data_IF_562732043095
#
_entry.id   IF_562732043095
#
_cell.length_a   1.000
_cell.length_b   1.000
_cell.length_c   1.000
_cell.angle_alpha   90.00
_cell.angle_beta   90.00
_cell.angle_gamma   90.00
#
_symmetry.space_group_name_H-M   'P 1'
#
loop_
_entity.id
_entity.type
_entity.pdbx_description
1 polymer ?
#
# COMPACT_ATOMS: atom_id res chain seq x y z
N UNK A 1 -17.59 6.32 44.46
CA UNK A 1 -18.22 6.32 43.05
C UNK A 1 -18.91 5.41 42.71
N UNK A 2 -19.85 5.77 42.07
CA UNK A 2 -21.08 4.72 41.32
C UNK A 2 -20.25 4.38 40.13
N UNK A 3 -20.38 2.89 39.65
CA UNK A 3 -19.05 2.38 39.35
C UNK A 3 -19.68 3.13 37.64
N UNK A 4 -18.58 2.73 36.49
CA UNK A 4 -18.92 3.18 35.11
C UNK A 4 -19.36 1.90 34.66
N UNK A 5 -20.75 2.25 34.54
CA UNK A 5 -21.10 1.12 33.28
C UNK A 5 -21.39 1.89 32.30
N UNK A 6 -20.75 1.86 30.89
CA UNK A 6 -20.86 2.46 29.95
C UNK A 6 -21.05 1.36 29.03
N UNK A 7 -21.89 1.73 27.94
CA UNK A 7 -22.61 0.94 26.81
C UNK A 7 -21.87 0.91 25.28
N UNK A 8 -21.23 0.17 24.70
CA UNK A 8 -20.37 -0.04 23.83
C UNK A 8 -21.14 -0.93 23.00
N UNK A 9 -21.58 -0.14 21.31
CA UNK A 9 -22.20 -0.70 20.12
C UNK A 9 -21.74 -1.26 19.63
N UNK A 10 -20.79 -2.54 19.14
CA UNK A 10 -19.88 -3.24 18.60
C UNK A 10 -20.17 -3.71 17.35
N UNK A 11 -19.41 -4.38 16.29
CA UNK A 11 -19.56 -4.69 15.10
C UNK A 11 -19.23 -4.49 13.92
N UNK A 12 -19.35 -4.70 13.06
CA UNK A 12 -18.42 -4.39 11.38
C UNK A 12 -18.90 -2.81 10.78
N UNK A 13 -18.24 -2.17 10.38
CA UNK A 13 -19.15 -0.95 9.75
C UNK A 13 -19.89 -1.50 8.85
N UNK A 14 -21.45 -0.05 8.65
CA UNK A 14 -22.09 -0.12 8.11
C UNK A 14 -23.21 -1.22 8.73
N UNK A 15 -22.88 -1.77 9.74
CA UNK A 15 -24.16 -2.72 10.18
C UNK A 15 -25.20 -2.40 11.00
N UNK A 16 -25.06 -0.91 11.00
CA UNK A 16 -25.87 0.68 11.91
C UNK A 16 -25.46 0.74 13.51
N UNK A 17 -24.08 0.81 13.58
CA UNK A 17 -23.88 0.76 15.28
C UNK A 17 -23.91 2.17 15.37
N UNK A 18 -24.05 3.19 14.38
CA UNK A 18 -24.39 4.68 14.90
C UNK A 18 -26.02 4.94 14.83
N UNK A 19 -26.62 4.47 13.99
CA UNK A 19 -28.25 4.86 14.28
C UNK A 19 -28.17 3.77 15.61
N UNK A 20 -27.77 2.54 15.90
CA UNK A 20 -28.50 2.44 17.36
C UNK A 20 -27.59 3.29 18.52
N UNK A 21 -27.10 4.17 17.79
CA UNK A 21 -26.22 4.67 19.25
C UNK A 21 -27.23 5.76 19.54
N UNK A 22 -27.50 6.34 18.59
CA UNK A 22 -28.88 7.42 18.06
C UNK A 22 -30.10 7.14 19.22
N UNK A 23 -30.45 5.87 18.50
CA UNK A 23 -31.49 4.97 19.49
C UNK A 23 -31.76 5.19 20.79
N UNK A 24 -29.84 4.74 21.40
CA UNK A 24 -30.27 4.68 22.81
C UNK A 24 -29.85 6.04 23.67
N UNK A 25 -29.24 7.01 23.01
CA UNK A 25 -29.20 8.21 23.12
C UNK A 25 -30.16 8.94 23.53
N UNK A 26 -31.08 8.90 23.09
CA UNK A 26 -32.66 9.28 23.25
C UNK A 26 -33.04 9.25 24.61
N UNK A 27 -32.53 7.78 25.49
CA UNK A 27 -33.18 7.74 26.49
C UNK A 27 -32.39 8.71 27.39
N UNK A 28 -33.53 9.39 28.78
CA UNK A 28 -32.65 10.31 29.66
C UNK A 28 -31.62 10.13 30.61
N UNK A 29 -31.32 8.77 30.78
CA UNK A 29 -30.06 7.99 31.64
C UNK A 29 -29.13 8.11 30.60
N UNK A 30 -29.29 7.98 29.00
CA UNK A 30 -27.95 7.56 28.68
C UNK A 30 -27.50 8.73 27.69
N UNK A 31 -26.02 9.40 27.29
CA UNK A 31 -26.15 10.39 26.63
C UNK A 31 -25.09 9.72 25.49
N UNK A 32 -25.81 9.67 23.96
CA UNK A 32 -25.62 9.03 22.98
C UNK A 32 -23.77 9.92 22.55
N UNK A 33 -22.76 9.53 21.90
CA UNK A 33 -21.48 9.82 22.23
C UNK A 33 -21.06 9.70 20.04
N UNK A 34 -20.56 10.53 20.19
CA UNK A 34 -20.11 10.46 18.57
C UNK A 34 -18.83 9.11 18.61
N UNK A 35 -18.55 8.51 17.33
CA UNK A 35 -17.41 7.64 17.01
C UNK A 35 -15.95 8.01 17.49
N UNK A 36 -15.02 7.73 18.37
CA UNK A 36 -14.00 8.42 18.92
C UNK A 36 -12.81 7.57 18.57
N UNK A 37 -12.64 6.24 18.59
CA UNK A 37 -11.62 5.26 18.06
C UNK A 37 -10.50 5.55 19.12
N UNK A 38 -10.82 6.36 20.25
CA UNK A 38 -8.95 6.48 20.94
C UNK A 38 -9.00 5.57 21.80
N UNK A 39 -10.40 4.99 23.14
CA UNK A 39 -10.48 4.48 24.04
C UNK A 39 -9.78 3.10 23.26
N UNK A 40 -10.00 1.86 22.69
CA UNK A 40 -9.36 1.19 22.58
C UNK A 40 -7.81 0.69 22.42
N UNK A 41 -7.02 1.57 21.66
CA UNK A 41 -5.87 1.91 21.40
C UNK A 41 -5.45 2.59 23.31
N UNK A 42 -5.70 3.00 23.29
CA UNK A 42 -5.46 3.78 24.95
C UNK A 42 -5.12 3.00 25.86
N UNK A 43 -6.21 1.78 26.03
CA UNK A 43 -6.17 0.75 26.91
C UNK A 43 -4.78 -0.03 26.17
N UNK A 44 -4.40 0.32 25.45
CA UNK A 44 -3.26 -0.46 24.85
C UNK A 44 -1.92 0.42 25.21
N UNK A 45 -1.97 1.09 24.80
CA UNK A 45 -1.18 2.51 25.39
C UNK A 45 -0.45 2.40 27.17
N UNK A 46 -1.66 2.05 27.59
CA UNK A 46 -1.91 2.11 29.48
C UNK A 46 -1.07 0.84 29.52
N UNK A 47 -1.53 -0.09 29.06
CA UNK A 47 -1.00 -1.32 28.97
C UNK A 47 1.13 -1.43 29.06
N UNK A 48 1.42 -0.70 27.88
CA UNK A 48 2.79 -0.73 27.67
C UNK A 48 3.16 0.73 28.59
N UNK A 49 2.36 1.74 28.98
CA UNK A 49 2.74 2.34 29.84
C UNK A 49 2.47 1.93 31.49
N UNK A 50 2.17 0.98 31.84
CA UNK A 50 2.37 -0.14 32.99
C UNK A 50 3.42 -0.61 32.46
N UNK A 51 3.55 -1.44 31.76
CA UNK A 51 4.69 -2.29 31.65
C UNK A 51 6.12 -1.94 31.79
N UNK A 52 6.55 -0.64 31.11
CA UNK A 52 7.55 0.56 31.56
C UNK A 52 7.61 0.91 32.70
N UNK A 53 6.58 0.98 33.24
CA UNK A 53 6.38 1.48 34.87
C UNK A 53 7.05 0.33 36.05
N UNK A 54 6.49 -0.92 35.21
CA UNK A 54 6.93 -2.29 36.16
C UNK A 54 7.98 -2.31 35.72
N UNK A 55 8.77 -2.57 35.06
CA UNK A 55 9.54 -3.31 34.39
C UNK A 55 11.04 -3.58 35.36
N UNK A 56 11.64 -2.85 36.30
CA UNK A 56 12.30 -3.34 36.96
C UNK A 56 11.67 -4.16 38.28
N UNK A 57 10.42 -4.31 38.72
CA UNK A 57 10.13 -5.39 40.03
C UNK A 57 10.11 -4.32 40.71
N UNK A 58 10.28 -4.75 42.13
CA UNK A 58 10.19 -3.81 43.60
C UNK A 58 10.90 -2.36 43.09
N UNK A 59 11.56 -2.32 42.60
CA UNK A 59 12.90 -0.75 41.73
C UNK A 59 11.87 0.18 40.82
N UNK A 60 10.69 -0.54 40.62
CA UNK A 60 10.29 0.30 39.64
C UNK A 60 8.79 0.69 40.38
N UNK A 61 8.69 2.07 39.72
CA UNK A 61 7.52 2.48 40.83
C UNK A 61 6.42 2.40 41.13
N UNK A 62 5.52 1.71 40.17
CA UNK A 62 4.06 0.82 40.49
C UNK A 62 4.21 -0.05 41.05
N UNK A 63 5.22 -1.06 40.86
CA UNK A 63 5.61 -2.21 41.11
C UNK A 63 5.75 -2.16 42.74
N UNK A 64 6.41 -1.60 43.08
CA UNK A 64 7.06 -1.13 44.88
C UNK A 64 5.74 -0.80 45.39
N UNK A 65 4.85 0.33 44.79
CA UNK A 65 3.57 0.41 45.30
C UNK A 65 2.83 -1.01 45.65
N UNK A 66 2.77 -1.81 45.18
CA UNK A 66 1.73 -3.07 44.62
C UNK A 66 0.86 -2.56 44.27
N UNK A 67 0.74 -2.09 43.08
CA UNK A 67 -0.32 -1.56 41.92
C UNK A 67 -0.60 -2.06 40.71
N UNK A 68 -1.29 -3.20 40.84
CA UNK A 68 -1.68 -4.25 39.47
C UNK A 68 -2.05 -3.55 38.53
N UNK A 69 -2.22 -4.27 37.00
CA UNK A 69 -2.09 -3.32 35.89
C UNK A 69 -3.84 -2.96 35.63
N UNK A 70 -4.64 -4.35 35.79
CA UNK A 70 -5.91 -4.14 35.65
C UNK A 70 -6.56 -3.02 37.00
N UNK A 71 -6.25 -3.43 37.94
CA UNK A 71 -6.43 -2.01 38.73
C UNK A 71 -5.87 -0.70 38.52
N UNK A 72 -4.57 -0.37 38.14
CA UNK A 72 -4.19 0.91 37.12
C UNK A 72 -5.37 1.07 36.25
N UNK A 73 -5.27 0.34 35.10
CA UNK A 73 -6.21 0.62 33.79
C UNK A 73 -8.12 0.59 34.14
N UNK A 74 -8.40 0.34 35.71
CA UNK A 74 -9.72 0.85 36.04
C UNK A 74 -10.05 2.07 36.54
N UNK A 75 -8.60 2.79 37.50
CA UNK A 75 -8.45 3.60 38.16
C UNK A 75 -8.66 4.78 36.82
N UNK A 76 -8.00 4.29 35.58
CA UNK A 76 -8.11 5.84 34.65
C UNK A 76 -9.29 5.36 33.99
N UNK A 77 -9.80 4.48 33.73
CA UNK A 77 -11.05 4.22 33.15
C UNK A 77 -12.21 4.84 34.23
N UNK A 78 -12.40 5.15 35.16
CA UNK A 78 -12.46 5.77 36.22
C UNK A 78 -12.69 7.31 36.28
N UNK A 79 -11.80 7.79 35.97
CA UNK A 79 -11.32 9.03 35.49
C UNK A 79 -11.82 9.49 33.78
N UNK A 80 -11.91 8.56 32.92
CA UNK A 80 -12.45 8.96 31.52
C UNK A 80 -13.78 9.30 31.84
N UNK A 81 -14.67 8.15 32.56
CA UNK A 81 -16.13 8.46 32.70
C UNK A 81 -16.30 9.68 33.15
N UNK A 82 -15.99 10.16 33.94
CA UNK A 82 -16.07 11.39 35.30
C UNK A 82 -16.03 12.32 34.40
N UNK A 83 -14.69 12.05 33.41
CA UNK A 83 -14.64 13.31 32.13
C UNK A 83 -15.74 13.86 31.32
N UNK A 84 -16.46 12.31 30.99
CA UNK A 84 -17.35 12.56 30.18
C UNK A 84 -18.35 13.02 30.61
N UNK A 85 -19.10 12.66 31.73
CA UNK A 85 -19.90 12.81 32.34
C UNK A 85 -20.15 14.40 33.07
N UNK A 86 -18.93 14.57 33.75
CA UNK A 86 -18.63 16.54 33.95
C UNK A 86 -19.11 17.14 33.30
N UNK A 87 -18.54 16.78 31.55
CA UNK A 87 -18.38 17.86 30.63
C UNK A 87 -19.36 17.67 29.61
N UNK A 88 -20.57 16.54 30.27
CA UNK A 88 -21.75 16.22 28.95
C UNK A 88 -22.67 17.61 29.16
N UNK A 89 -22.67 18.80 29.68
CA UNK A 89 -23.50 20.07 29.57
C UNK A 89 -23.22 20.98 28.12
N UNK A 90 -21.74 20.57 28.48
CA UNK A 90 -20.95 21.05 27.09
C UNK A 90 -21.69 20.89 25.85
N UNK A 91 -21.21 19.45 25.75
CA UNK A 91 -21.79 18.86 24.70
C UNK A 91 -22.88 18.71 24.33
N UNK A 92 -23.45 18.86 25.38
CA UNK A 92 -25.28 19.43 24.89
C UNK A 92 -25.80 20.63 24.43
N UNK A 93 -24.92 21.76 25.09
CA UNK A 93 -25.30 22.92 24.70
C UNK A 93 -24.60 23.42 22.90
N UNK A 94 -23.96 22.85 23.02
CA UNK A 94 -22.97 22.75 21.49
C UNK A 94 -24.08 21.87 20.37
N UNK A 95 -25.07 20.79 20.95
CA UNK A 95 -25.93 20.33 20.58
C UNK A 95 -27.01 20.98 20.01
N UNK A 96 -27.62 21.72 20.82
CA UNK A 96 -28.65 22.93 21.04
C UNK A 96 -28.73 24.24 19.77
N UNK A 97 -26.97 24.53 19.81
CA UNK A 97 -26.72 25.64 19.13
C UNK A 97 -26.22 25.24 17.30
N UNK A 98 -26.71 23.94 17.35
CA UNK A 98 -26.77 23.75 15.90
C UNK A 98 -25.26 23.01 15.25
N UNK A 99 -24.24 22.87 16.01
CA UNK A 99 -23.06 22.51 16.06
C UNK A 99 -22.64 21.42 16.04
N UNK A 100 -23.44 20.49 16.21
CA UNK A 100 -23.00 18.99 16.74
C UNK A 100 -22.92 17.97 15.06
N UNK A 101 -21.69 17.15 15.10
CA UNK A 101 -21.59 16.65 14.03
C UNK A 101 -22.50 15.45 13.81
N UNK A 102 -22.79 14.25 14.54
CA UNK A 102 -23.84 14.35 14.82
C UNK A 102 -25.12 14.59 14.29
N UNK A 103 -25.76 15.60 14.63
CA UNK A 103 -26.75 16.30 14.61
C UNK A 103 -27.09 17.23 13.34
N UNK A 104 -26.55 17.08 12.12
CA UNK A 104 -26.00 18.56 10.92
C UNK A 104 -27.36 18.97 10.59
N UNK A 105 -28.31 18.30 10.53
CA UNK A 105 -29.64 18.94 10.00
C UNK A 105 -30.28 19.37 10.99
N UNK A 106 -30.27 19.18 12.69
CA UNK A 106 -30.91 19.67 13.86
C UNK A 106 -31.88 18.87 13.81
N UNK A 107 -32.63 17.53 13.24
CA UNK A 107 -33.58 16.80 13.67
C UNK A 107 -34.28 16.23 14.88
N UNK A 108 -35.33 16.56 15.06
CA UNK A 108 -35.61 16.35 16.83
C UNK A 108 -35.32 14.71 17.04
N UNK A 109 -34.95 13.65 16.24
CA UNK A 109 -34.81 12.73 16.29
C UNK A 109 -33.58 12.09 16.41
N UNK A 110 -32.56 13.27 16.60
CA UNK A 110 -31.02 13.08 16.86
C UNK A 110 -30.87 14.45 17.78
N UNK A 111 -31.88 14.58 18.74
CA UNK A 111 -31.14 15.42 20.08
C UNK A 111 -30.62 15.00 21.38
N UNK A 112 -29.25 15.29 21.30
CA UNK A 112 -28.51 14.99 22.19
C UNK A 112 -28.89 14.50 23.90
N UNK A 113 -29.72 16.05 24.29
CA UNK A 113 -30.42 15.96 25.37
C UNK A 113 -32.11 15.87 24.87
N UNK A 114 -32.49 15.70 25.65
CA UNK A 114 -34.44 16.48 25.46
C UNK A 114 -34.76 17.27 26.35
N UNK A 115 -34.36 17.18 27.32
CA UNK A 115 -34.87 17.81 28.84
C UNK A 115 -33.73 18.16 29.15
N UNK A 116 -33.56 19.50 29.96
CA UNK A 116 -32.56 19.72 30.97
C UNK A 116 -32.39 18.95 32.00
N UNK A 117 -32.94 18.52 32.28
CA UNK A 117 -32.94 17.82 33.81
C UNK A 117 -32.82 16.26 33.45
N UNK A 118 -32.72 15.89 32.05
CA UNK A 118 -31.90 14.28 32.31
C UNK A 118 -30.95 13.56 32.67
N UNK A 119 -31.33 12.83 33.51
CA UNK A 119 -29.89 12.42 34.66
C UNK A 119 -28.57 11.77 33.51
N UNK A 120 -28.30 11.18 32.34
CA UNK A 120 -27.34 11.65 31.50
C UNK A 120 -26.23 10.82 32.51
N UNK A 121 -26.34 9.84 33.02
CA UNK A 121 -25.80 9.23 34.21
C UNK A 121 -24.43 8.06 33.42
N UNK A 122 -25.22 7.80 32.44
CA UNK A 122 -24.25 6.89 31.37
C UNK A 122 -24.26 7.25 30.03
N UNK A 123 -23.20 6.11 29.67
CA UNK A 123 -22.79 6.96 27.92
C UNK A 123 -22.77 5.58 27.01
N UNK A 124 -23.27 5.91 26.02
CA UNK A 124 -23.42 4.69 24.63
C UNK A 124 -22.73 5.73 24.00
N UNK A 125 -21.28 4.41 22.86
CA UNK A 125 -20.59 4.80 22.20
C UNK A 125 -20.42 3.60 20.96
N UNK A 126 -21.16 3.82 19.83
CA UNK A 126 -21.12 3.14 18.71
C UNK A 126 -20.18 3.10 17.59
N UNK A 127 -18.45 2.66 17.97
CA UNK A 127 -17.18 2.87 17.17
C UNK A 127 -16.90 1.48 16.54
N UNK A 128 -17.91 0.94 15.19
CA UNK A 128 -17.36 -0.33 14.79
C UNK A 128 -16.03 -0.64 15.16
N UNK A 129 -14.95 0.07 15.44
CA UNK A 129 -13.64 -0.29 15.69
C UNK A 129 -13.32 -1.11 16.76
N UNK A 130 -14.35 -0.59 17.78
CA UNK A 130 -14.13 -0.95 19.52
C UNK A 130 -14.49 -2.43 19.16
N UNK A 131 -14.83 -3.18 18.00
CA UNK A 131 -14.69 -4.51 18.20
C UNK A 131 -13.43 -5.61 18.32
N UNK A 132 -12.56 -4.55 17.98
CA UNK A 132 -11.28 -5.50 18.25
C UNK A 132 -10.99 -5.17 19.53
N UNK A 133 -11.04 -4.39 20.31
CA UNK A 133 -10.77 -3.62 21.48
C UNK A 133 -11.43 -4.12 22.41
N UNK A 134 -12.30 -4.93 22.34
CA UNK A 134 -13.42 -5.36 23.68
C UNK A 134 -12.49 -5.66 24.90
N UNK A 135 -11.51 -6.41 25.05
CA UNK A 135 -10.30 -6.72 26.06
C UNK A 135 -10.13 -5.64 26.98
N UNK A 136 -8.99 -4.58 26.25
CA UNK A 136 -8.70 -3.52 26.55
C UNK A 136 -9.97 -2.80 27.20
N UNK A 137 -11.12 -2.23 26.05
CA UNK A 137 -12.11 -1.42 26.89
C UNK A 137 -12.61 -2.31 28.31
N UNK A 138 -12.80 -3.87 28.26
CA UNK A 138 -13.32 -4.07 29.93
C UNK A 138 -12.58 -4.24 30.78
N UNK A 139 -10.71 -3.91 30.60
CA UNK A 139 -10.13 -3.28 31.43
C UNK A 139 -10.25 -2.02 31.60
N UNK A 140 -10.75 -1.48 31.05
CA UNK A 140 -10.96 -0.04 31.48
C UNK A 140 -12.34 0.22 32.21
N UNK A 141 -13.10 -0.60 31.90
CA UNK A 141 -14.55 -0.31 32.18
C UNK A 141 -15.30 -1.81 32.52
N UNK A 142 -15.12 -2.31 33.76
CA UNK A 142 -15.09 -3.64 34.05
C UNK A 142 -16.71 -4.13 34.06
N UNK A 143 -17.38 -3.01 34.14
CA UNK A 143 -18.50 -3.08 34.31
C UNK A 143 -19.53 -2.73 33.32
N UNK A 144 -18.57 -2.37 31.74
CA UNK A 144 -19.16 -2.20 30.60
C UNK A 144 -20.50 -3.55 30.13
N UNK A 145 -21.21 -2.37 29.22
CA UNK A 145 -21.87 -3.53 28.45
C UNK A 145 -21.46 -3.52 26.94
N UNK A 146 -21.79 -4.53 26.14
CA UNK A 146 -21.32 -4.83 24.97
C UNK A 146 -22.31 -5.03 23.78
N UNK A 147 -22.78 -4.51 23.06
CA UNK A 147 -23.59 -4.92 22.03
C UNK A 147 -23.51 -5.23 20.84
N UNK A 148 -23.13 -6.43 20.47
CA UNK A 148 -22.69 -6.85 18.85
C UNK A 148 -23.81 -6.81 18.18
N UNK A 149 -23.91 -5.70 17.26
CA UNK A 149 -24.98 -5.42 16.14
C UNK A 149 -24.55 -6.13 14.79
N UNK A 150 -25.31 -6.81 14.50
CA UNK A 150 -25.02 -8.16 13.25
C UNK A 150 -26.03 -8.19 12.09
N UNK A 151 -25.11 -7.87 10.48
CA UNK A 151 -26.11 -7.36 9.87
C UNK A 151 -25.81 -8.22 8.60
N UNK A 152 -26.63 -8.74 7.89
CA UNK A 152 -26.19 -9.48 6.21
C UNK A 152 -25.48 -8.43 5.60
N UNK A 153 -24.12 -9.72 5.25
CA UNK A 153 -22.84 -9.16 4.34
C UNK A 153 -23.01 -8.88 2.91
N UNK A 154 -24.08 -9.28 2.46
CA UNK A 154 -25.00 -8.92 1.44
C UNK A 154 -25.26 -7.52 1.50
N UNK A 155 -25.93 -6.77 2.47
CA UNK A 155 -26.26 -5.77 2.43
C UNK A 155 -25.23 -4.66 3.10
N UNK A 156 -23.82 -5.43 3.46
CA UNK A 156 -23.11 -4.37 4.63
C UNK A 156 -21.80 -4.40 3.05
N UNK A 157 -21.69 -4.67 2.92
CA UNK A 157 -20.64 -4.55 1.31
C UNK A 157 -20.53 -3.93 0.50
N UNK A 158 -21.74 -3.61 -0.31
CA UNK A 158 -22.07 -2.51 -1.33
C UNK A 158 -22.67 -1.21 -0.40
N UNK A 159 -23.12 -1.52 0.79
CA UNK A 159 -22.91 -0.28 1.76
C UNK A 159 -21.38 0.57 2.19
N UNK A 160 -20.63 -0.01 2.43
CA UNK A 160 -19.11 -0.18 2.65
C UNK A 160 -18.60 0.54 1.10
N UNK A 161 -18.86 -0.04 0.29
CA UNK A 161 -18.09 0.45 -1.24
C UNK A 161 -18.48 1.17 -1.78
N UNK A 162 -19.65 2.01 -0.87
CA UNK A 162 -20.40 3.49 -1.83
C UNK A 162 -20.67 4.40 -0.21
N UNK A 163 -19.59 3.96 0.82
CA UNK A 163 -19.61 5.14 1.70
C UNK A 163 -18.72 6.69 1.31
N UNK A 164 -19.57 7.74 1.43
CA UNK A 164 -18.75 8.50 0.83
C UNK A 164 -18.13 8.80 0.03
N UNK A 165 -18.86 9.02 -1.45
CA UNK A 165 -18.26 9.36 -2.52
C UNK A 165 -17.53 10.67 -2.27
N UNK A 166 -18.50 11.62 -1.59
CA UNK A 166 -18.13 13.27 -1.69
C UNK A 166 -17.27 13.58 -0.54
N UNK A 167 -16.46 13.13 0.02
CA UNK A 167 -15.00 12.69 1.29
C UNK A 167 -13.71 12.15 0.58
N UNK A 168 -13.93 11.29 -0.60
CA UNK A 168 -13.14 10.49 -1.36
C UNK A 168 -12.27 9.40 0.06
N UNK A 169 -13.60 8.86 1.17
CA UNK A 169 -13.00 7.58 1.51
C UNK A 169 -13.77 6.44 1.35
N UNK A 170 -13.75 5.37 0.94
CA UNK A 170 -14.53 3.95 0.33
C UNK A 170 -13.57 3.35 1.70
N UNK A 171 -14.55 2.57 2.17
CA UNK A 171 -14.53 1.64 3.56
C UNK A 171 -13.98 0.50 3.06
N UNK A 172 -14.43 -0.18 1.68
CA UNK A 172 -13.81 -1.51 0.83
C UNK A 172 -13.54 -1.02 -0.59
N UNK A 173 -12.94 -1.05 -1.23
CA UNK A 173 -11.99 -1.02 -2.29
C UNK A 173 -12.98 -2.03 -3.40
N UNK A 174 -13.56 -3.20 -3.03
CA UNK A 174 -13.33 -4.13 -3.63
C UNK A 174 -14.26 -5.43 -2.43
N UNK A 175 -15.26 -5.92 -3.19
CA UNK A 175 -16.31 -6.87 -2.43
C UNK A 175 -15.41 -8.28 -1.59
N UNK A 176 -14.36 -8.55 -2.01
CA UNK A 176 -13.72 -9.29 -1.16
C UNK A 176 -12.97 -8.85 0.22
N UNK A 177 -12.69 -7.33 0.22
CA UNK A 177 -12.07 -6.54 0.99
C UNK A 177 -13.47 -6.15 1.87
N UNK A 178 -14.36 -5.46 1.41
CA UNK A 178 -15.71 -5.71 2.20
C UNK A 178 -16.15 -7.13 3.26
N UNK A 179 -16.06 -8.12 2.67
CA UNK A 179 -16.35 -9.65 3.11
C UNK A 179 -15.27 -9.75 4.34
N UNK A 180 -14.02 -9.96 3.57
CA UNK A 180 -12.97 -10.10 4.55
C UNK A 180 -12.92 -9.19 6.08
N UNK A 181 -13.31 -7.71 6.09
CA UNK A 181 -14.19 -7.08 6.78
C UNK A 181 -15.14 -7.32 7.76
N UNK A 182 -16.27 -7.42 6.83
CA UNK A 182 -17.11 -7.83 7.96
C UNK A 182 -16.62 -9.13 8.65
N UNK A 183 -16.22 -9.96 8.41
CA UNK A 183 -16.03 -11.16 8.92
C UNK A 183 -14.73 -11.11 9.75
N UNK A 184 -14.15 -10.33 9.64
CA UNK A 184 -12.71 -9.82 10.70
C UNK A 184 -13.84 -8.87 12.19
N UNK A 185 -14.25 -8.25 11.80
CA UNK A 185 -15.17 -7.52 12.92
C UNK A 185 -16.51 -8.41 13.21
N UNK A 186 -17.02 -9.23 12.85
CA UNK A 186 -18.00 -10.25 13.25
C UNK A 186 -17.07 -11.31 14.79
N UNK A 187 -16.17 -12.09 13.70
CA UNK A 187 -15.46 -12.90 14.62
C UNK A 187 -14.75 -12.40 15.83
N UNK A 188 -14.70 -11.31 16.14
CA UNK A 188 -13.83 -10.42 17.22
C UNK A 188 -15.05 -10.09 18.10
N UNK A 189 -16.05 -9.77 17.30
CA UNK A 189 -17.54 -9.92 18.85
C UNK A 189 -17.83 -11.37 18.85
N UNK A 190 -17.81 -12.28 18.25
CA UNK A 190 -18.01 -13.52 18.81
C UNK A 190 -17.01 -14.40 19.74
N UNK A 191 -15.75 -14.08 19.52
CA UNK A 191 -14.63 -14.37 20.39
C UNK A 191 -15.06 -13.37 21.71
N UNK A 192 -15.80 -12.16 21.97
CA UNK A 192 -16.29 -12.11 22.90
C UNK A 192 -17.33 -12.19 23.49
N UNK A 193 -18.43 -12.43 22.64
CA UNK A 193 -19.09 -13.14 23.23
C UNK A 193 -18.90 -14.99 23.84
N UNK A 194 -18.17 -15.44 23.38
CA UNK A 194 -17.94 -16.77 24.28
C UNK A 194 -16.81 -16.56 25.24
N UNK A 195 -16.10 -15.58 25.18
CA UNK A 195 -15.10 -15.04 26.23
C UNK A 195 -15.83 -13.96 27.55
N UNK A 196 -17.08 -13.40 27.26
CA UNK A 196 -17.79 -12.80 27.96
C UNK A 196 -19.21 -13.28 28.56
N UNK A 197 -20.03 -13.92 27.56
CA UNK A 197 -20.92 -14.38 28.19
C UNK A 197 -22.18 -12.95 28.11
N UNK A 198 -23.37 -13.77 28.01
CA UNK A 198 -24.98 -13.07 27.40
C UNK A 198 -25.08 -12.00 28.57
N UNK A 199 -24.56 -12.00 29.67
CA UNK A 199 -24.60 -11.29 30.71
C UNK A 199 -23.37 -10.21 30.23
N UNK A 200 -22.27 -9.75 29.44
CA UNK A 200 -21.54 -8.82 29.20
C UNK A 200 -22.23 -8.39 28.13
N UNK A 201 -22.55 -9.23 26.78
CA UNK A 201 -22.55 -9.44 25.34
C UNK A 201 -24.43 -9.81 24.98
N UNK A 202 -24.36 -8.65 24.52
CA UNK A 202 -25.49 -9.00 23.50
C UNK A 202 -25.49 -8.87 22.50
N UNK A 203 -26.04 -10.22 21.45
CA UNK A 203 -26.04 -9.75 20.41
C UNK A 203 -27.55 -9.59 19.73
N UNK A 204 -27.65 -8.61 18.84
CA UNK A 204 -28.79 -7.77 18.11
C UNK A 204 -28.65 -8.11 16.76
N UNK A 205 -29.43 -8.18 15.69
CA UNK A 205 -29.49 -8.21 14.32
C UNK A 205 -29.96 -6.70 14.15
N UNK A 206 -29.28 -6.05 12.72
CA UNK A 206 -30.08 -5.08 12.43
C UNK A 206 -31.32 -5.37 11.74
N UNK A 207 -31.54 -6.47 11.04
CA UNK A 207 -32.71 -6.44 10.50
C UNK A 207 -33.79 -6.88 11.29
N UNK A 208 -34.04 -7.11 12.38
CA UNK A 208 -34.75 -7.80 13.91
C UNK A 208 -35.00 -5.93 13.93
N UNK A 209 -34.23 -5.12 14.11
CA UNK A 209 -34.60 -3.71 14.94
C UNK A 209 -34.95 -3.11 14.02
N UNK A 210 -34.92 -3.49 12.66
CA UNK A 210 -36.10 -2.40 11.47
C UNK A 210 -36.94 -3.17 11.46
N UNK A 211 -37.50 -4.37 11.53
CA UNK A 211 -38.83 -5.01 11.25
C UNK A 211 -39.55 -4.81 12.53
N UNK A 212 -39.01 -5.04 13.89
CA UNK A 212 -39.91 -5.30 15.48
C UNK A 212 -38.90 -4.14 16.10
N UNK A 213 -38.67 -2.91 15.85
CA UNK A 213 -37.98 -1.86 16.56
C UNK A 213 -38.46 -2.21 18.20
N UNK A 214 -39.63 -2.11 18.72
CA UNK A 214 -39.92 -1.81 19.69
C UNK A 214 -39.52 -3.26 20.60
N UNK A 215 -39.97 -4.09 20.15
CA UNK A 215 -39.39 -5.83 20.72
C UNK A 215 -38.13 -5.77 20.79
N UNK A 216 -37.01 -5.33 20.02
CA UNK A 216 -35.65 -5.61 19.32
C UNK A 216 -35.02 -4.37 20.57
N UNK A 217 -36.04 -3.67 20.64
CA UNK A 217 -35.46 -2.27 21.88
C UNK A 217 -35.50 -2.69 23.35
N UNK A 218 -36.63 -2.93 23.61
CA UNK A 218 -37.13 -3.71 25.04
C UNK A 218 -36.16 -4.95 25.35
N UNK A 219 -35.55 -5.81 24.34
CA UNK A 219 -34.23 -6.82 24.85
C UNK A 219 -32.87 -6.13 25.31
N UNK A 220 -32.88 -5.14 24.26
CA UNK A 220 -31.63 -4.41 24.91
C UNK A 220 -31.77 -3.42 26.33
N UNK A 221 -32.39 -2.78 25.92
CA UNK A 221 -33.39 -2.10 27.51
C UNK A 221 -32.70 -3.22 28.89
N UNK A 222 -33.17 -4.26 28.40
CA UNK A 222 -33.48 -5.04 29.78
C UNK A 222 -31.91 -5.57 29.79
N UNK A 223 -31.29 -5.72 28.81
CA UNK A 223 -29.73 -6.26 28.78
C UNK A 223 -28.86 -5.17 29.86
N UNK A 224 -29.26 -3.96 29.09
CA UNK A 224 -28.36 -2.82 29.88
C UNK A 224 -28.88 -2.30 31.38
N UNK A 225 -30.01 -3.01 31.49
CA UNK A 225 -30.55 -2.70 32.80
C UNK A 225 -31.26 -1.11 32.84
N UNK A 226 -31.76 -0.87 32.11
CA UNK A 226 -32.67 0.50 31.99
C UNK A 226 -34.00 0.39 31.60
N UNK A 227 -34.88 1.48 32.22
CA UNK A 227 -36.23 1.63 31.26
C UNK A 227 -36.42 1.56 29.91
N UNK A 228 -37.07 0.88 29.54
CA UNK A 228 -37.92 0.85 28.00
C UNK A 228 -37.95 2.64 27.73
N UNK A 229 -37.37 3.40 26.83
CA UNK A 229 -37.95 4.52 26.53
C UNK A 229 -37.95 4.89 25.03
N UNK A 230 -39.31 5.12 24.52
CA UNK A 230 -40.23 4.82 23.19
C UNK A 230 -39.51 6.00 22.37
N UNK A 231 -39.22 7.13 22.84
CA UNK A 231 -38.54 8.36 22.12
C UNK A 231 -37.39 7.71 21.61
N UNK A 232 -36.64 6.28 21.59
CA UNK A 232 -35.57 5.62 21.69
C UNK A 232 -35.91 5.03 20.36
N UNK A 233 -37.44 4.71 19.81
CA UNK A 233 -37.84 4.94 18.15
C UNK A 233 -37.77 5.56 17.12
N UNK A 234 -37.55 7.32 17.88
CA UNK A 234 -37.81 7.91 16.77
C UNK A 234 -36.46 8.03 15.63
N UNK A 235 -35.31 7.70 16.14
CA UNK A 235 -34.33 7.82 14.98
C UNK A 235 -34.59 6.65 13.82
N UNK A 236 -35.19 5.56 13.93
CA UNK A 236 -35.15 4.53 12.98
C UNK A 236 -36.36 4.71 11.78
N UNK A 237 -36.79 6.38 12.21
CA UNK A 237 -38.01 6.24 11.15
C UNK A 237 -37.54 7.27 9.99
N UNK A 238 -36.12 7.29 10.38
CA UNK A 238 -34.88 8.39 9.71
C UNK A 238 -33.98 7.29 9.17
N UNK A 239 -33.77 7.42 7.73
CA UNK A 239 -32.41 6.94 6.92
C UNK A 239 -31.44 7.80 7.18
N UNK A 240 -30.26 7.30 8.37
CA UNK A 240 -29.37 8.21 8.40
C UNK A 240 -28.50 7.56 7.40
N UNK A 241 -28.19 6.67 6.70
CA UNK A 241 -27.07 6.56 6.10
C UNK A 241 -26.49 7.03 5.04
N UNK A 242 -25.25 7.69 4.95
CA UNK A 242 -24.59 8.39 3.83
C UNK A 242 -24.18 7.32 2.72
N UNK A 243 -24.70 6.15 2.88
CA UNK A 243 -24.55 5.49 1.24
C UNK A 243 -25.18 5.30 0.28
N UNK A 244 -25.14 5.77 -0.78
CA UNK A 244 -26.51 5.42 -1.71
C UNK A 244 -26.18 4.25 -2.65
N UNK A 245 -26.75 2.80 -2.44
CA UNK A 245 -26.62 1.96 -2.90
C UNK A 245 -27.70 1.61 -4.11
N UNK A 246 -27.81 1.75 -5.28
CA UNK A 246 -28.72 1.50 -6.21
C UNK A 246 -29.44 -0.01 -6.03
N UNK A 247 -30.43 -0.45 -6.18
CA UNK A 247 -30.97 -1.73 -6.25
C UNK A 247 -30.00 -2.52 -7.36
N UNK A 248 -29.94 -2.10 -8.27
CA UNK A 248 -28.55 -2.99 -9.41
C UNK A 248 -27.80 -3.30 -8.71
N UNK A 249 -27.10 -2.89 -7.72
CA UNK A 249 -25.56 -3.11 -6.77
C UNK A 249 -26.09 -4.46 -5.85
N UNK A 250 -27.52 -4.39 -5.16
CA UNK A 250 -27.90 -5.42 -4.85
C UNK A 250 -28.63 -6.75 -5.04
N UNK A 251 -28.21 -6.83 -6.50
CA UNK A 251 -28.47 -7.73 -7.40
C UNK A 251 -27.02 -7.99 -7.85
N UNK A 252 -26.42 -9.68 -7.49
CA UNK A 252 -24.96 -10.78 -7.21
C UNK A 252 -25.04 -11.18 -8.29
N UNK A 253 -23.76 -11.01 -9.69
CA UNK A 253 -23.86 -11.89 -10.13
C UNK A 253 -22.96 -13.42 -9.28
N UNK A 254 -23.46 -14.39 -9.69
CA UNK A 254 -23.20 -15.99 -8.85
C UNK A 254 -21.95 -16.33 -9.62
N UNK A 255 -21.36 -15.70 -10.79
CA UNK A 255 -20.18 -16.26 -11.55
C UNK A 255 -19.02 -15.47 -10.90
N UNK A 256 -19.46 -14.75 -10.00
CA UNK A 256 -18.79 -13.91 -9.31
C UNK A 256 -18.32 -13.76 -7.69
N UNK A 257 -18.80 -15.38 -7.39
CA UNK A 257 -18.48 -16.08 -6.23
C UNK A 257 -17.03 -16.39 -5.64
N UNK A 258 -16.57 -15.99 -4.46
CA UNK A 258 -15.39 -15.93 -4.41
C UNK A 258 -15.96 -17.37 -2.94
N UNK A 259 -14.15 -17.50 -2.34
CA UNK A 259 -14.81 -18.61 -1.33
C UNK A 259 -15.06 -17.97 0.37
N UNK A 260 -14.27 -16.58 -0.22
CA UNK A 260 -14.61 -15.45 1.43
C UNK A 260 -15.97 -15.15 1.30
N UNK A 261 -16.77 -14.86 0.29
CA UNK A 261 -18.73 -14.46 -0.10
C UNK A 261 -19.18 -15.64 0.76
N UNK A 262 -18.87 -16.78 0.38
CA UNK A 262 -19.28 -17.82 0.81
C UNK A 262 -19.44 -17.98 1.92
N UNK A 263 -18.19 -18.51 2.75
CA UNK A 263 -17.91 -18.07 3.98
C UNK A 263 -18.55 -17.24 4.93
N UNK A 264 -18.24 -16.03 4.70
CA UNK A 264 -18.93 -15.00 5.61
C UNK A 264 -20.61 -14.97 5.35
N UNK A 265 -21.32 -15.64 3.83
CA UNK A 265 -23.00 -16.24 4.35
C UNK A 265 -22.82 -16.99 5.24
N UNK A 266 -22.67 -18.18 5.04
CA UNK A 266 -22.33 -19.73 6.19
C UNK A 266 -22.55 -18.93 7.69
N UNK A 267 -21.36 -18.10 7.88
CA UNK A 267 -21.19 -17.64 8.68
C UNK A 267 -22.49 -16.79 9.68
N UNK A 268 -22.92 -15.79 8.61
CA UNK A 268 -24.15 -14.91 9.02
C UNK A 268 -24.97 -16.02 9.23
N UNK A 269 -25.20 -16.81 8.69
CA UNK A 269 -26.56 -17.52 8.93
C UNK A 269 -26.36 -18.41 10.07
N UNK A 270 -25.17 -19.08 9.85
CA UNK A 270 -24.50 -19.79 11.23
C UNK A 270 -24.69 -18.66 12.93
N UNK A 271 -24.56 -17.37 12.35
CA UNK A 271 -24.91 -16.23 13.67
C UNK A 271 -26.51 -16.21 13.81
N UNK A 272 -27.37 -16.60 13.17
CA UNK A 272 -28.83 -16.46 12.82
C UNK A 272 -29.48 -17.77 13.46
N UNK A 273 -28.54 -18.42 13.46
CA UNK A 273 -29.00 -19.91 13.79
C UNK A 273 -28.74 -20.02 15.47
N UNK A 274 -27.79 -19.37 15.88
CA UNK A 274 -26.79 -19.51 17.51
C UNK A 274 -27.14 -18.56 18.31
N UNK A 275 -27.11 -18.81 19.23
CA UNK A 275 -27.07 -17.50 20.26
C UNK A 275 -25.79 -18.31 21.37
N UNK A 276 -25.31 -15.86 21.21
CA UNK A 276 -24.21 -16.72 22.85
C UNK A 276 -24.14 -17.61 23.67
N UNK A 277 -23.09 -18.12 24.45
CA UNK A 277 -23.20 -19.00 25.67
C UNK A 277 -23.65 -18.29 26.63
N UNK A 278 -24.36 -18.77 27.85
CA UNK A 278 -24.67 -17.99 29.26
C UNK A 278 -23.70 -17.44 30.09
N UNK A 279 -22.70 -18.50 29.65
CA UNK A 279 -21.66 -18.72 30.60
C UNK A 279 -20.45 -18.37 30.16
N UNK A 280 -19.22 -17.49 30.67
CA UNK A 280 -17.90 -17.28 29.57
C UNK A 280 -17.46 -18.80 29.63
N UNK A 281 -16.87 -18.95 28.03
CA UNK A 281 -15.97 -19.95 28.10
C UNK A 281 -14.38 -19.61 27.99
N UNK A 282 -13.84 -20.89 29.16
CA UNK A 282 -12.41 -20.28 29.50
C UNK A 282 -11.64 -20.01 28.32
N UNK A 283 -11.14 -20.87 27.74
CA UNK A 283 -10.73 -20.89 26.01
C UNK A 283 -11.04 -19.88 25.70
N UNK A 284 -12.01 -19.14 25.06
CA UNK A 284 -12.55 -18.11 24.49
C UNK A 284 -11.82 -17.15 25.17
N UNK A 285 -11.84 -16.89 26.75
CA UNK A 285 -11.13 -15.54 27.46
C UNK A 285 -10.02 -15.73 27.43
N UNK A 286 -9.77 -17.13 27.59
CA UNK A 286 -8.14 -16.53 27.72
C UNK A 286 -7.62 -16.55 25.69
N UNK A 287 -7.65 -17.04 25.12
CA UNK A 287 -7.52 -16.40 23.35
C UNK A 287 -7.96 -14.51 23.28
N UNK A 288 -8.57 -14.09 23.75
CA UNK A 288 -9.30 -12.57 24.39
C UNK A 288 -7.96 -12.15 24.60
N UNK A 289 -7.87 -12.93 25.57
CA UNK A 289 -6.36 -12.09 26.24
C UNK A 289 -5.41 -11.96 25.69
N UNK A 290 -5.04 -13.04 25.11
CA UNK A 290 -3.73 -13.54 24.63
C UNK A 290 -3.70 -12.29 23.44
N UNK A 291 -5.16 -12.46 22.25
CA UNK A 291 -4.46 -11.10 21.75
C UNK A 291 -4.57 -10.06 22.21
N UNK A 292 -4.88 -9.59 23.62
CA UNK A 292 -4.62 -7.95 24.15
C UNK A 292 -3.70 -8.27 24.11
N UNK A 293 -2.59 -8.98 24.57
CA UNK A 293 -1.45 -8.98 25.05
C UNK A 293 -0.17 -9.28 24.24
N UNK A 294 -0.59 -9.51 22.72
CA UNK A 294 -0.07 -9.60 21.98
C UNK A 294 -0.35 -7.94 21.47
N UNK A 295 -1.15 -7.43 21.04
CA UNK A 295 -0.88 -6.09 20.36
C UNK A 295 -0.17 -5.45 21.48
N UNK A 296 0.05 -5.20 22.93
CA UNK A 296 0.43 -4.94 24.03
C UNK A 296 1.80 -4.77 23.83
N UNK A 297 2.22 -6.23 23.39
CA UNK A 297 3.68 -6.71 22.98
C UNK A 297 4.14 -5.65 21.75
N UNK A 298 3.23 -5.80 20.66
CA UNK A 298 3.54 -5.37 19.31
C UNK A 298 3.94 -3.44 19.60
N UNK A 299 2.80 -2.97 20.33
CA UNK A 299 3.02 -1.76 20.43
C UNK A 299 4.00 -0.97 21.02
N UNK A 300 4.58 -2.10 22.29
CA UNK A 300 5.77 -1.53 23.20
C UNK A 300 6.81 -1.70 22.44
N UNK A 301 7.13 -2.95 21.31
CA UNK A 301 8.18 -2.78 20.03
C UNK A 301 8.30 -2.49 19.15
N UNK A 302 7.45 -1.21 18.68
CA UNK A 302 6.79 -0.39 17.49
C UNK A 302 7.89 0.41 17.14
N UNK A 303 8.41 1.20 18.19
CA UNK A 303 9.22 2.12 18.24
C UNK A 303 10.49 1.93 17.72
N UNK A 304 10.78 0.36 18.50
CA UNK A 304 12.08 -0.57 18.36
C UNK A 304 12.51 -0.90 16.89
N UNK A 305 10.97 -1.31 16.23
CA UNK A 305 11.11 -1.82 15.23
C UNK A 305 11.28 -1.43 14.14
N UNK A 306 10.03 -0.02 14.19
CA UNK A 306 10.25 1.39 13.15
C UNK A 306 12.07 2.04 12.94
N UNK A 307 12.69 2.10 14.33
CA UNK A 307 13.87 2.67 14.28
C UNK A 307 15.10 2.00 13.61
N UNK A 308 14.79 0.51 13.48
CA UNK A 308 15.51 -0.65 12.62
C UNK A 308 14.93 -0.47 11.33
N UNK A 309 13.87 -0.55 10.94
CA UNK A 309 13.35 -0.17 9.57
C UNK A 309 13.86 0.99 9.19
N UNK A 310 13.30 1.91 9.45
CA UNK A 310 13.86 3.46 9.50
C UNK A 310 15.43 3.20 9.09
N UNK A 311 16.57 2.86 9.87
CA UNK A 311 17.89 2.68 9.05
C UNK A 311 18.16 1.59 8.08
N UNK A 312 17.50 0.38 7.85
CA UNK A 312 17.96 -0.24 7.04
C UNK A 312 17.06 0.35 6.00
N UNK A 313 16.16 0.94 5.85
CA UNK A 313 15.77 1.68 4.46
C UNK A 313 16.83 3.33 4.38
N UNK A 314 17.06 4.03 5.09
CA UNK A 314 18.11 4.95 4.83
C UNK A 314 19.25 3.73 4.21
N UNK A 315 19.86 3.08 4.41
CA UNK A 315 20.98 2.40 3.91
C UNK A 315 20.73 1.27 2.43
N UNK A 316 19.37 1.41 2.74
CA UNK A 316 18.93 1.07 1.04
C UNK A 316 19.04 1.89 0.03
N UNK A 317 18.41 3.20 0.67
CA UNK A 317 18.49 4.61 -0.25
C UNK A 317 19.90 5.11 -0.66
N UNK A 318 20.64 4.73 0.14
CA UNK A 318 22.29 5.12 0.18
C UNK A 318 22.83 4.26 -1.23
N UNK A 319 22.82 2.95 -1.07
CA UNK A 319 22.70 1.71 -1.76
C UNK A 319 22.79 1.91 -3.53
N UNK A 320 21.23 2.50 -3.30
CA UNK A 320 20.05 2.79 -4.85
C UNK A 320 20.78 3.54 -5.06
N UNK A 321 20.98 4.72 -4.76
CA UNK A 321 21.92 6.42 -5.10
C UNK A 321 23.18 5.96 -5.90
N UNK A 322 24.01 4.89 -4.79
CA UNK A 322 25.52 4.61 -5.63
C UNK A 322 24.94 4.18 -7.07
N UNK A 323 24.27 2.92 -6.92
CA UNK A 323 24.29 2.22 -7.91
C UNK A 323 23.83 2.88 -9.14
N UNK A 324 23.08 4.02 -9.17
CA UNK A 324 22.39 4.85 -9.81
C UNK A 324 23.29 5.62 -10.50
N UNK A 325 24.35 6.26 -9.64
CA UNK A 325 25.61 6.83 -10.18
C UNK A 325 26.36 6.50 -10.97
N UNK A 326 26.60 4.87 -10.60
CA UNK A 326 27.20 4.34 -11.07
C UNK A 326 27.01 4.06 -12.55
N UNK A 327 25.11 3.47 -12.46
CA UNK A 327 24.71 3.01 -13.91
C UNK A 327 25.05 4.13 -14.96
N UNK A 328 24.84 5.33 -14.63
CA UNK A 328 25.05 7.01 -15.56
C UNK A 328 26.03 7.07 -15.67
N UNK A 329 27.38 6.62 -15.15
CA UNK A 329 29.02 6.50 -15.29
C UNK A 329 29.17 5.75 -16.52
N UNK A 330 28.65 4.56 -16.16
CA UNK A 330 28.83 3.29 -17.41
C UNK A 330 27.97 3.67 -18.48
N UNK A 331 27.05 4.54 -18.45
CA UNK A 331 26.12 5.07 -19.57
C UNK A 331 27.03 5.83 -20.53
N UNK A 332 27.73 6.80 -20.03
CA UNK A 332 28.57 7.63 -20.31
C UNK A 332 29.88 7.31 -21.03
N UNK A 333 30.48 6.14 -20.14
CA UNK A 333 32.05 5.73 -20.54
C UNK A 333 31.04 4.84 -21.81
N UNK A 334 30.19 4.25 -22.12
CA UNK A 334 29.58 3.42 -23.13
C UNK A 334 29.58 4.41 -24.56
N UNK A 335 28.55 5.15 -24.17
CA UNK A 335 28.69 6.78 -25.42
C UNK A 335 30.16 7.12 -25.73
N UNK A 336 30.60 7.31 -24.52
CA UNK A 336 32.33 7.89 -25.07
C UNK A 336 32.48 6.48 -26.12
N UNK A 337 32.98 5.07 -25.58
CA UNK A 337 33.68 3.84 -26.25
C UNK A 337 32.58 4.24 -27.63
N UNK A 338 31.49 3.96 -27.87
CA UNK A 338 30.80 3.83 -28.94
C UNK A 338 31.41 5.50 -30.13
N UNK A 339 31.37 6.10 -29.69
CA UNK A 339 31.91 7.36 -30.41
C UNK A 339 33.49 7.15 -31.03
N UNK A 340 34.65 6.53 -30.24
CA UNK A 340 35.73 5.88 -30.03
C UNK A 340 36.35 4.85 -31.35
N UNK A 341 34.85 3.54 -31.22
CA UNK A 341 34.57 2.83 -32.35
C UNK A 341 34.21 3.53 -33.98
N UNK A 342 33.29 4.46 -33.66
CA UNK A 342 32.85 4.86 -35.13
C UNK A 342 34.49 6.19 -35.70
N UNK A 343 34.88 6.71 -34.83
CA UNK A 343 36.15 7.21 -35.40
C UNK A 343 37.28 5.97 -35.79
N UNK A 344 37.34 5.00 -35.40
CA UNK A 344 38.27 4.32 -35.41
C UNK A 344 38.06 3.44 -36.85
N UNK A 345 36.55 3.39 -36.97
CA UNK A 345 36.03 2.57 -38.35
C UNK A 345 36.24 3.45 -39.16
N UNK A 346 36.09 4.92 -38.90
CA UNK A 346 36.19 5.83 -40.17
C UNK A 346 37.76 5.88 -41.17
N UNK A 347 38.74 5.66 -39.65
CA UNK A 347 39.83 6.13 -39.80
C UNK A 347 40.46 4.72 -40.79
N UNK A 348 39.89 3.38 -40.47
CA UNK A 348 40.14 2.20 -41.16
C UNK A 348 39.47 1.84 -42.51
N UNK A 349 38.55 3.19 -42.78
CA UNK A 349 37.97 2.70 -43.69
C UNK A 349 38.55 3.81 -44.89
N UNK A 350 39.45 4.80 -44.17
CA UNK A 350 40.18 5.90 -45.15
C UNK A 350 41.59 5.60 -45.13
N UNK A 351 42.27 4.45 -44.45
CA UNK A 351 43.28 3.58 -45.02
C UNK A 351 43.09 2.62 -45.70
N UNK A 352 42.24 1.78 -45.92
CA UNK A 352 41.31 1.12 -47.05
C UNK A 352 41.37 1.50 -48.15
N UNK A 353 41.25 2.57 -48.46
CA UNK A 353 40.73 3.31 -49.63
C UNK A 353 41.86 3.66 -49.68
N UNK A 354 42.97 4.09 -49.10
CA UNK A 354 44.26 5.01 -49.61
C UNK A 354 45.26 3.81 -50.24
N UNK A 355 45.09 2.47 -49.30
CA UNK A 355 45.65 1.53 -49.73
C UNK A 355 45.12 0.86 -51.19
N UNK A 356 44.04 0.96 -51.07
CA UNK A 356 43.48 0.52 -53.09
C UNK A 356 43.90 1.70 -53.81
N UNK A 357 43.64 2.51 -53.69
CA UNK A 357 43.95 3.98 -54.07
C UNK A 357 45.93 3.58 -54.96
N UNK A 358 46.69 3.15 -53.52
CA UNK A 358 47.83 2.69 -53.85
C UNK A 358 48.47 1.38 -54.72
N UNK A 359 47.73 0.71 -54.77
CA UNK A 359 47.74 -0.35 -55.15
C UNK A 359 47.21 -0.21 -56.94
N UNK A 360 46.16 0.53 -57.31
CA UNK A 360 46.16 0.69 -58.41
C UNK A 360 47.46 1.89 -59.00
N UNK A 361 47.51 2.54 -58.53
CA UNK A 361 48.83 3.36 -59.05
C UNK A 361 50.14 2.66 -59.48
N UNK A 362 50.29 1.41 -58.75
CA UNK A 362 51.52 1.10 -58.56
C UNK A 362 50.92 0.21 -60.19
N UNK A 363 49.82 -0.83 -59.99
CA UNK A 363 49.40 -1.51 -61.06
C UNK A 363 49.49 -0.41 -62.75
N UNK A 364 49.23 0.52 -62.48
CA UNK A 364 49.38 1.73 -63.28
C UNK A 364 51.28 1.96 -64.04
N UNK A 365 51.61 2.14 -62.77
CA UNK A 365 53.04 2.07 -63.10
C UNK A 365 53.73 0.86 -63.66
N UNK A 366 53.45 0.22 -63.16
CA UNK A 366 54.00 -1.82 -63.65
C UNK A 366 53.57 -1.57 -65.42
N UNK A 367 52.09 -0.80 -65.70
CA UNK A 367 51.80 -1.40 -66.97
C UNK A 367 52.86 -0.31 -67.93
N UNK A 368 53.12 1.09 -67.61
CA UNK A 368 53.49 2.01 -68.12
C UNK A 368 55.16 1.58 -68.01
N UNK A 369 56.20 0.93 -67.31
CA UNK A 369 57.34 0.16 -67.24
C UNK A 369 57.25 -1.20 -68.16
N UNK A 370 56.68 -2.14 -68.23
CA UNK A 370 56.32 -2.73 -68.97
C UNK A 370 56.17 -1.93 -71.10
N UNK A 371 55.60 -0.98 -70.79
CA UNK A 371 55.45 -0.64 -72.20
C UNK A 371 56.39 0.46 -72.42
N UNK A 372 57.85 0.59 -71.88
CA UNK A 372 58.48 1.31 -72.02
C UNK A 372 59.91 0.32 -72.27
N UNK A 373 60.00 -0.34 -71.34
CA UNK A 373 60.79 -2.21 -71.88
C UNK A 373 60.62 -2.37 -73.13
N UNK A 374 58.89 -2.42 -73.91
CA UNK A 374 58.93 -2.97 -74.60
C UNK A 374 59.14 -2.12 -76.11
N UNK A 375 59.35 -0.80 -76.29
CA UNK A 375 59.79 0.08 -76.63
C UNK A 375 61.12 0.25 -76.83
N UNK A 376 62.07 0.02 -75.75
CA UNK A 376 63.21 0.13 -75.65
C UNK A 376 63.99 -1.10 -76.39
N UNK A 377 63.09 -2.21 -76.06
CA UNK A 377 63.52 -3.52 -76.78
C UNK A 377 63.55 -3.26 -78.58
N UNK A 378 61.95 -3.05 -78.97
CA UNK A 378 62.15 -2.41 -80.38
C UNK A 378 62.73 -1.50 -80.53
N UNK A 379 63.51 -0.19 -79.86
CA UNK A 379 64.21 0.61 -80.58
C UNK A 379 65.79 -0.29 -80.57
N UNK A 380 66.09 -1.45 -79.40
CA UNK A 380 67.24 -1.57 -79.58
C UNK A 380 67.26 -2.75 -80.61
N UNK A 381 66.27 -3.56 -81.34
CA UNK A 381 66.44 -4.43 -82.23
C UNK A 381 66.70 -3.74 -83.46
N UNK A 382 65.98 -2.49 -83.58
CA UNK A 382 65.79 -1.18 -84.77
C UNK A 382 67.39 -0.90 -85.05
N UNK A 383 68.29 -0.59 -83.75
CA UNK A 383 69.40 -0.39 -83.46
C UNK A 383 70.24 -1.11 -84.22
N UNK A 384 70.34 -2.50 -83.88
CA UNK A 384 71.14 -3.27 -83.94
C UNK A 384 71.10 -3.86 -85.31
N UNK A 385 69.79 -3.63 -86.39
CA UNK A 385 69.41 -3.92 -87.63
C UNK A 385 69.96 -2.81 -88.44
N UNK A 386 70.16 -1.68 -87.99
CA UNK A 386 70.87 -0.31 -88.47
C UNK A 386 72.23 -0.79 -88.45
N UNK A 387 72.47 -0.92 -86.99
CA UNK A 387 74.16 -1.56 -87.02
C UNK A 387 74.61 -2.60 -88.57
N UNK A 388 74.14 -3.50 -88.32
CA UNK A 388 73.90 -4.47 -89.16
C UNK A 388 74.07 -3.92 -90.54
N UNK A 389 72.98 -2.81 -91.19
CA UNK A 389 72.81 -2.75 -92.00
C UNK A 389 74.00 -1.64 -93.09
N UNK A 390 74.40 -0.69 -91.86
CA UNK A 390 76.13 -0.25 -91.95
C UNK A 390 76.79 -0.94 -92.09
N UNK A 391 77.38 -1.94 -91.14
CA UNK A 391 78.45 -2.82 -91.66
C UNK A 391 78.35 -3.51 -93.08
N UNK A 392 77.17 -3.90 -93.93
CA UNK A 392 76.99 -3.95 -94.66
C UNK A 392 77.52 -3.61 -96.13
N UNK A 393 77.12 -2.60 -95.45
CA UNK A 393 77.21 -0.98 -96.19
C UNK A 393 79.00 -0.80 -96.27
N UNK A 394 79.47 -0.55 -95.38
CA UNK A 394 80.80 -1.10 -95.15
C UNK A 394 81.89 -1.74 -95.78
N UNK A 395 81.04 -2.84 -95.65
CA UNK A 395 81.67 -4.23 -96.94
C UNK A 395 81.43 -4.18 -97.87
N UNK A 396 80.71 -3.01 -98.71
CA UNK A 396 80.67 -2.98 -99.82
C UNK A 396 81.01 -1.71 -100.15
N UNK A 397 81.45 -1.16 -99.30
CA UNK A 397 82.66 0.47 -99.53
C UNK A 397 83.85 -0.25 -99.51
N UNK A 398 84.26 -1.09 -98.65
CA UNK A 398 85.89 -1.74 -98.66
C UNK A 398 85.98 -2.59 -100.28
N UNK A 399 84.79 -3.27 -100.66
CA UNK A 399 84.67 -4.05 -101.79
C UNK A 399 85.10 -3.25 -103.27
N UNK A 400 84.29 -1.61 -102.93
CA UNK A 400 84.78 -0.66 -104.12
C UNK A 400 86.01 0.14 -103.80
N UNK A 401 86.71 -0.06 -102.82
CA UNK A 401 88.14 0.33 -102.56
C UNK A 401 88.99 -0.16 -103.16
N UNK A 402 88.90 -2.04 -102.94
CA UNK A 402 89.63 -2.63 -103.55
C UNK A 402 89.86 -2.85 -105.19
N UNK A 403 89.17 -2.25 -105.92
CA UNK A 403 88.87 -2.30 -107.41
C UNK A 403 89.74 -1.06 -107.93
N UNK A 404 90.45 -0.07 -106.64
CA UNK A 404 90.88 1.26 -107.23
C UNK A 404 92.49 1.58 -107.04
N UNK A 405 93.09 0.46 -106.37
CA UNK A 405 94.40 0.20 -106.70
C UNK A 405 94.94 -0.51 -107.36
N UNK A 406 94.27 -0.22 -108.91
CA UNK A 406 95.13 -0.27 -110.11
C UNK A 406 95.01 0.89 -111.20
N UNK A 407 95.85 1.53 -110.72
CA UNK A 407 96.44 2.46 -111.50
C UNK A 407 97.94 3.40 -111.31
N UNK A 408 99.14 3.06 -111.50
CA UNK A 408 100.47 4.04 -111.26
C UNK A 408 100.45 3.69 -112.57
N UNK A 409 101.31 5.53 -112.65
CA UNK A 409 102.97 5.05 -113.34
C UNK A 409 103.59 5.80 -112.42
N UNK A 410 105.21 5.22 -112.45
CA UNK A 410 106.49 5.38 -111.80
C UNK A 410 107.37 6.67 -113.05
N UNK A 411 108.63 6.61 -112.89
CA UNK A 411 109.41 7.32 -111.72
C UNK A 411 110.68 8.86 -112.42
N UNK A 412 110.64 9.56 -111.42
CA UNK A 412 112.10 10.28 -111.97
C UNK A 412 112.79 10.75 -110.81
N UNK A 413 114.25 10.51 -111.23
CA UNK A 413 115.44 11.04 -110.01
C UNK A 413 115.61 12.52 -109.93
N UNK A 414 115.47 12.88 -108.89
CA UNK A 414 116.77 13.84 -108.34
C UNK A 414 117.02 13.85 -107.02
#
# INVERSE_FOLDING_TARGET
>A
MRATRPIFIVGSPRSGTSILTWCLGQHPNLLGLEESNWMAPFAVDLAVAFRRGSARGERSQLSSMGIERDQFMQEIGTCINTSIVRHREAFETRGRQGASPLNPENHPAFKISRDESDPKSRWVNGTPEYSFGIAGLGKLFPEARFIHLVRNPDLVVPSMRNFDRVARRTLAQTDEEGYARWQAHARACVLAEDALGEKIVCRAFLEDLVSAPEKSLQQIFDFIEEPFAEACLEPLQKRINSSNVAAAELQRDPEKESAVFAEAREFWKTLRATSPPKEPLPEAAALMEEQFEHRVAYAHDLDANYALTRRAHLKLQEEFHERTQWALQLKEEAEQRAKRILELQNEIAERTRWTLQLKEEVAQRDRVILQVQKELAERTEWALALQAENARKDELILRSQGQTEESAPPPSDV
#
